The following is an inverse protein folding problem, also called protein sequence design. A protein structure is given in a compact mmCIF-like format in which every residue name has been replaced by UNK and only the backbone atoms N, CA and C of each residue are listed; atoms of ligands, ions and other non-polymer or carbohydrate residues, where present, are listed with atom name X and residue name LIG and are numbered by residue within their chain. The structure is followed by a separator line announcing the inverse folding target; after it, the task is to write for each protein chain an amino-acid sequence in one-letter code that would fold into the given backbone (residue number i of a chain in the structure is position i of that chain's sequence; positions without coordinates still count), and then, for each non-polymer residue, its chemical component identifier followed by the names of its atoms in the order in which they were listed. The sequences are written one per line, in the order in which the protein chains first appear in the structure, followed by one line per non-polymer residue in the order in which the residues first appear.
data_IF_552956014544
#
_entry.id   IF_552956014544
#
_cell.length_a   1.000
_cell.length_b   1.000
_cell.length_c   1.000
_cell.angle_alpha   90.00
_cell.angle_beta   90.00
_cell.angle_gamma   90.00
#
_symmetry.space_group_name_H-M   'P 1'
#
loop_
_entity.id
_entity.type
_entity.pdbx_description
1 polymer ?
#
# COMPACT_ATOMS: atom_id res chain seq x y z
N UNK A 1 2.30 9.22 20.15
CA UNK A 1 2.25 8.39 19.36
C UNK A 1 3.42 8.45 18.94
N UNK A 2 4.84 7.41 19.20
CA UNK A 2 5.84 7.48 18.91
C UNK A 2 6.15 6.76 17.40
N UNK A 3 7.58 7.02 16.85
CA UNK A 3 7.69 6.29 15.22
C UNK A 3 7.24 4.84 15.02
N UNK A 4 7.28 3.82 15.83
CA UNK A 4 7.31 2.95 15.48
C UNK A 4 5.76 2.26 15.65
N UNK A 5 5.12 3.15 16.14
CA UNK A 5 3.13 2.95 15.94
C UNK A 5 2.98 3.63 14.76
N UNK A 6 3.84 4.65 14.40
CA UNK A 6 3.64 5.48 12.98
C UNK A 6 3.76 3.79 11.77
N UNK A 7 5.10 3.60 11.74
CA UNK A 7 5.46 2.30 10.84
C UNK A 7 4.31 1.29 10.95
N UNK A 8 3.69 0.81 11.59
CA UNK A 8 2.71 -0.34 12.25
C UNK A 8 1.55 0.09 11.56
N UNK A 9 0.89 1.36 11.62
CA UNK A 9 -0.42 2.39 10.51
C UNK A 9 -0.33 1.49 9.14
N UNK A 10 1.47 2.39 8.61
CA UNK A 10 2.11 2.20 7.29
C UNK A 10 1.73 0.32 7.04
N UNK A 11 2.13 -0.37 7.62
CA UNK A 11 2.13 -1.83 6.71
C UNK A 11 0.61 -2.45 7.27
N UNK A 12 -0.24 -1.69 8.04
CA UNK A 12 -1.26 -2.11 8.45
C UNK A 12 -2.05 -1.60 7.13
N UNK A 13 -2.19 -0.38 6.74
CA UNK A 13 -2.99 0.34 5.39
C UNK A 13 -2.33 -0.69 4.40
N UNK A 14 -1.25 -1.21 4.03
CA UNK A 14 -0.77 -2.12 2.68
C UNK A 14 -1.07 -3.45 2.95
N UNK A 15 -1.45 -4.14 4.01
CA UNK A 15 -2.03 -4.76 4.10
C UNK A 15 -3.54 -5.09 3.61
N UNK A 16 -4.06 -4.16 4.19
CA UNK A 16 -5.62 -3.91 4.00
C UNK A 16 -5.74 -3.40 2.32
N UNK A 17 -4.49 -2.80 1.47
CA UNK A 17 -4.69 -2.47 0.45
C UNK A 17 -4.49 -4.07 -0.75
N UNK A 18 -3.28 -4.63 -0.26
CA UNK A 18 -3.07 -5.83 -0.88
C UNK A 18 -4.24 -6.75 -1.12
N UNK A 19 -5.07 -6.91 0.52
CA UNK A 19 -6.03 -7.86 0.45
C UNK A 19 -7.56 -7.58 -0.47
N UNK A 20 -7.57 -6.27 -0.61
CA UNK A 20 -8.41 -5.64 -1.18
C UNK A 20 -7.68 -5.32 -3.18
N UNK A 21 -6.99 -5.48 -2.74
CA UNK A 21 -6.64 -5.75 -5.05
C UNK A 21 -6.83 -7.25 -5.18
N UNK A 22 -7.46 -6.63 -6.59
CA UNK A 22 -7.62 -8.18 -7.93
C UNK A 22 -6.92 -8.40 -8.43
N UNK A 23 -5.77 -9.40 -8.42
CA UNK A 23 -6.23 -10.51 -7.78
C UNK A 23 -5.68 -10.06 -6.11
N UNK A 24 -6.34 -10.95 -5.35
CA UNK A 24 -6.23 -10.64 -3.98
C UNK A 24 -4.68 -11.00 -3.24
N UNK A 25 -3.86 -10.49 -2.55
CA UNK A 25 -2.47 -10.99 -2.17
C UNK A 25 -2.10 -10.60 -1.17
N UNK A 26 -1.32 -11.24 -0.06
CA UNK A 26 -0.45 -10.67 1.14
C UNK A 26 0.79 -10.51 0.89
N UNK A 27 1.41 -9.55 2.46
CA UNK A 27 2.73 -9.35 2.13
C UNK A 27 3.85 -9.98 2.06
N UNK A 28 3.19 -11.34 3.22
CA UNK A 28 4.31 -12.28 2.46
C UNK A 28 4.70 -12.81 1.35
N UNK A 29 3.07 -13.24 0.36
CA UNK A 29 3.04 -13.82 -0.94
C UNK A 29 3.75 -12.77 -1.83
N UNK A 30 4.01 -11.55 -1.45
CA UNK A 30 4.24 -10.29 -2.43
C UNK A 30 6.21 -10.41 -2.08
N UNK A 31 6.92 -10.99 -0.56
CA UNK A 31 8.19 -11.25 -0.55
C UNK A 31 8.20 -12.65 -1.68
N UNK A 32 7.60 -13.70 -1.14
CA UNK A 32 7.89 -14.94 -1.91
C UNK A 32 7.47 -14.80 -3.32
N UNK A 33 7.10 -14.14 -4.17
CA UNK A 33 6.91 -13.99 -5.68
C UNK A 33 7.88 -12.75 -6.37
N UNK A 34 7.95 -11.75 -5.29
CA UNK A 34 8.54 -10.62 -6.19
C UNK A 34 10.25 -10.19 -5.36
N UNK A 35 10.45 -11.21 -4.01
CA UNK A 35 11.85 -10.92 -3.37
C UNK A 35 12.76 -11.66 -4.07
N UNK A 36 13.53 -11.90 -4.82
CA UNK A 36 14.06 -12.54 -5.72
C UNK A 36 14.46 -12.75 -6.88
N UNK A 37 13.71 -12.15 -8.00
CA UNK A 37 13.21 -12.37 -9.47
C UNK A 37 13.64 -10.49 -9.73
N UNK A 38 13.66 -10.34 -11.14
CA UNK A 38 13.91 -9.51 -12.16
C UNK A 38 12.69 -9.19 -12.03
N UNK A 39 11.42 -9.45 -11.44
CA UNK A 39 10.17 -9.00 -11.50
C UNK A 39 9.54 -7.67 -10.58
N UNK A 40 10.58 -7.96 -9.77
CA UNK A 40 9.94 -6.22 -8.20
C UNK A 40 9.28 -5.18 -9.06
N UNK A 41 9.51 -4.67 -10.09
CA UNK A 41 8.96 -3.87 -10.72
C UNK A 41 7.49 -4.11 -11.43
N UNK A 42 6.85 -5.15 -11.26
CA UNK A 42 5.50 -5.73 -12.20
C UNK A 42 4.43 -6.15 -11.02
N UNK A 43 4.26 -6.16 -9.94
CA UNK A 43 3.41 -5.82 -8.69
C UNK A 43 2.32 -5.31 -8.90
N UNK A 44 2.82 -4.31 -9.03
CA UNK A 44 1.86 -3.07 -9.20
C UNK A 44 0.87 -3.52 -10.68
N UNK A 45 1.08 -4.01 -11.87
CA UNK A 45 0.92 -4.63 -13.35
C UNK A 45 -0.09 -5.64 -12.99
N UNK A 46 0.49 -6.56 -11.76
CA UNK A 46 -0.75 -7.88 -11.65
C UNK A 46 -1.47 -7.44 -10.83
N UNK A 47 -1.66 -6.76 -9.58
CA UNK A 47 -2.65 -6.40 -8.67
C UNK A 47 -3.00 -5.19 -8.46
N UNK A 48 -4.33 -4.86 -8.69
CA UNK A 48 -5.07 -3.71 -9.23
C UNK A 48 -5.98 -3.37 -7.81
N UNK A 49 -6.28 -2.05 -7.44
CA UNK A 49 -7.29 -1.95 -6.71
C UNK A 49 -7.90 -0.57 -6.99
N UNK A 50 -9.44 -0.46 -7.47
CA UNK A 50 -10.20 0.64 -7.33
C UNK A 50 -10.07 1.97 -7.21
N UNK A 51 -10.24 3.07 -7.49
CA UNK A 51 -9.75 4.26 -7.05
C UNK A 51 -10.46 4.59 -5.65
N UNK A 52 -11.88 4.06 -5.91
CA UNK A 52 -12.68 4.27 -4.56
C UNK A 52 -12.39 3.42 -3.07
N UNK A 53 -11.69 1.77 -3.27
CA UNK A 53 -11.04 1.39 -2.03
C UNK A 53 -9.73 1.82 -2.02
N UNK A 54 -9.16 2.26 -2.88
CA UNK A 54 -7.99 2.84 -2.35
C UNK A 54 -8.08 3.89 -1.60
N UNK A 55 -8.72 4.96 -2.24
CA UNK A 55 -9.20 6.26 -1.15
C UNK A 55 -9.94 5.94 0.00
N UNK A 56 -11.29 5.05 0.12
CA UNK A 56 -11.53 4.45 1.54
C UNK A 56 -10.17 4.03 2.36
N UNK A 57 -9.97 3.06 1.83
CA UNK A 57 -8.61 2.62 2.82
C UNK A 57 -7.40 3.51 3.42
N UNK A 58 -6.94 4.21 2.01
CA UNK A 58 -5.74 5.10 2.81
C UNK A 58 -6.01 6.65 3.68
N UNK A 59 -7.69 6.86 3.71
CA UNK A 59 -8.61 8.00 4.38
C UNK A 59 -8.67 7.08 5.61
N UNK A 60 -8.94 5.59 5.86
CA UNK A 60 -9.09 5.11 7.27
C UNK A 60 -7.83 5.07 7.96
N UNK A 61 -6.88 5.19 7.19
CA UNK A 61 -5.48 4.98 8.15
C UNK A 61 -4.69 6.61 8.08
N UNK A 62 -5.13 7.24 7.34
CA UNK A 62 -4.51 8.61 7.55
C UNK A 62 -5.08 9.23 8.40
N UNK A 63 -6.30 9.00 8.75
CA UNK A 63 -7.29 10.10 10.34
C UNK A 63 -6.91 9.45 11.59
N UNK A 64 -6.07 8.42 11.61
CA UNK A 64 -5.00 7.59 12.59
C UNK A 64 -3.59 8.07 12.79
N UNK A 65 -3.29 8.32 11.80
CA UNK A 65 -1.43 9.14 11.23
C UNK A 65 -1.65 10.85 11.74
N UNK A 66 -0.56 11.06 12.38
CA UNK A 66 -0.42 12.62 12.95
C UNK A 66 -0.20 13.38 11.69
N UNK A 67 -0.39 14.28 12.20
CA UNK A 67 0.31 15.77 10.69
C UNK A 67 1.55 15.67 10.67
N UNK A 68 2.13 15.53 11.48
CA UNK A 68 3.85 15.66 11.21
C UNK A 68 3.96 14.67 10.17
N UNK A 69 3.47 13.05 10.26
CA UNK A 69 4.10 11.98 9.45
C UNK A 69 3.25 11.89 8.13
N UNK A 70 2.37 12.54 7.57
CA UNK A 70 1.12 12.53 6.34
C UNK A 70 2.07 12.59 5.38
N UNK A 71 2.92 13.39 5.18
CA UNK A 71 3.94 13.26 4.11
C UNK A 71 4.43 12.02 3.75
N UNK A 72 5.49 11.84 4.93
CA UNK A 72 5.73 10.19 4.96
C UNK A 72 5.30 9.01 4.45
N UNK A 73 3.51 8.84 5.33
CA UNK A 73 2.60 8.31 4.24
C UNK A 73 2.08 7.99 3.36
N UNK A 74 1.71 9.50 2.82
CA UNK A 74 2.16 9.82 1.10
C UNK A 74 3.26 8.77 -0.07
N UNK A 75 4.08 9.83 0.37
CA UNK A 75 5.65 8.58 -0.04
C UNK A 75 5.43 7.37 -0.04
N UNK A 76 5.59 6.89 1.41
CA UNK A 76 5.20 5.69 1.43
C UNK A 76 4.13 4.96 0.39
N UNK A 77 2.82 5.60 0.08
CA UNK A 77 2.05 4.93 -0.04
C UNK A 77 2.28 5.02 -1.99
N UNK A 78 3.04 6.02 -2.81
CA UNK A 78 3.62 5.80 -3.85
C UNK A 78 5.07 4.71 -4.40
N UNK A 79 5.37 4.32 -3.56
CA UNK A 79 6.65 3.75 -3.46
C UNK A 79 6.12 2.27 -3.08
N UNK A 80 4.69 1.75 -2.80
CA UNK A 80 4.45 0.75 -2.14
C UNK A 80 2.99 0.01 -2.65
N UNK A 81 2.25 1.14 -3.19
CA UNK A 81 0.80 0.76 -3.10
C UNK A 81 -0.12 0.19 -4.30
N UNK A 82 -0.69 -0.91 -4.44
CA UNK A 82 -1.36 -0.58 -5.62
C UNK A 82 -2.00 0.34 -5.68
N UNK A 83 -1.97 0.89 -6.98
CA UNK A 83 -3.29 1.76 -7.53
C UNK A 83 -3.47 1.47 -8.81
N UNK A 84 -4.55 1.35 -9.65
CA UNK A 84 -5.10 1.66 -10.92
C UNK A 84 -4.20 2.96 -11.43
N UNK A 85 -3.32 2.91 -11.77
CA UNK A 85 -2.51 4.30 -13.53
C UNK A 85 -3.64 4.14 -14.16
N UNK A 86 -4.60 5.37 -14.00
CA UNK A 86 -5.27 5.78 -15.24
C UNK A 86 -4.01 6.40 -15.92
N UNK A 87 -3.52 6.04 -17.10
CA UNK A 87 -3.10 5.92 -18.06
C UNK A 87 -3.78 7.07 -18.89
N UNK A 88 -4.08 8.47 -18.31
CA UNK A 88 -4.92 9.53 -19.07
C UNK A 88 -4.07 9.45 -20.70
#
# INVERSE_FOLDING_TARGET
MNKKNVVELFNECMDELYRASDPPITWQEILDKYIGDKERTEFYMHHKITAENYTKITNKYRKKIPPLYRNSFAMFLLNYSPRECNNA
#
